data_IF_439799035007
#
_entry.id   IF_439799035007
#
_cell.length_a   1.000
_cell.length_b   1.000
_cell.length_c   1.000
_cell.angle_alpha   90.00
_cell.angle_beta   90.00
_cell.angle_gamma   90.00
#
_symmetry.space_group_name_H-M   'P 1'
#
loop_
_entity.id
_entity.type
_entity.pdbx_description
1 polymer ?
#
# COMPACT_ATOMS: atom_id res chain seq x y z
N UNK A 1 18.01 1.42 15.84
CA UNK A 1 16.97 2.07 15.31
C UNK A 1 15.67 1.35 14.70
N UNK A 2 14.30 1.74 15.32
CA UNK A 2 13.35 0.47 15.01
C UNK A 2 12.46 1.24 14.06
N UNK A 3 12.40 0.83 12.83
CA UNK A 3 10.94 0.85 11.82
C UNK A 3 9.79 -0.14 11.97
N UNK A 4 8.95 0.32 11.29
CA UNK A 4 7.35 0.26 12.08
C UNK A 4 7.10 -0.22 9.87
N UNK A 5 6.60 -1.31 9.82
CA UNK A 5 5.77 -1.92 8.50
C UNK A 5 4.40 -0.86 8.49
N UNK A 6 4.41 0.22 7.73
CA UNK A 6 3.17 0.73 7.14
C UNK A 6 2.25 0.22 6.29
N UNK A 7 2.63 -0.65 4.97
CA UNK A 7 2.20 -0.67 4.06
C UNK A 7 2.36 -2.29 3.46
N UNK A 8 1.66 -2.91 3.36
CA UNK A 8 1.90 -4.48 3.14
C UNK A 8 1.89 -5.35 4.34
N UNK A 9 3.26 -6.29 4.41
CA UNK A 9 3.48 -6.75 5.83
C UNK A 9 2.52 -8.17 6.14
N UNK A 10 1.64 -8.40 5.55
CA UNK A 10 0.75 -9.73 5.34
C UNK A 10 1.07 -10.86 4.66
N UNK A 11 2.01 -10.62 3.85
CA UNK A 11 2.26 -11.41 2.24
C UNK A 11 2.14 -11.13 1.08
N UNK A 12 2.14 -11.62 0.09
CA UNK A 12 1.05 -11.33 -1.06
C UNK A 12 -0.24 -11.60 -0.85
N UNK A 13 -1.30 -10.94 -1.60
CA UNK A 13 -2.74 -10.81 -1.44
C UNK A 13 -3.44 -10.04 -2.06
N UNK A 14 -4.86 -10.11 -2.45
CA UNK A 14 -5.65 -9.14 -2.82
C UNK A 14 -6.25 -8.03 -1.19
N UNK A 15 -6.08 -8.55 0.21
CA UNK A 15 -6.41 -7.67 1.19
C UNK A 15 -6.08 -6.37 1.46
N UNK A 16 -6.62 -5.64 2.05
CA UNK A 16 -5.84 -4.20 1.79
C UNK A 16 -4.70 -4.29 3.11
N UNK A 17 -4.38 -4.92 3.76
CA UNK A 17 -3.45 -5.23 4.54
C UNK A 17 -2.12 -6.29 3.66
N UNK A 18 -2.38 -6.58 2.03
CA UNK A 18 -1.21 -7.12 1.24
C UNK A 18 -1.14 -6.42 0.28
N UNK A 19 -0.08 -6.87 -0.42
CA UNK A 19 0.16 -6.50 -1.61
C UNK A 19 0.35 -7.34 -2.78
N UNK A 20 0.24 -7.50 -3.83
CA UNK A 20 0.33 -8.31 -5.30
C UNK A 20 1.22 -7.35 -5.94
N UNK A 21 2.24 -8.16 -6.50
CA UNK A 21 3.36 -7.42 -7.06
C UNK A 21 3.01 -5.90 -7.60
N UNK A 22 3.46 -5.64 -6.70
CA UNK A 22 3.79 -3.78 -6.41
C UNK A 22 4.42 -3.41 -7.41
N UNK A 23 4.53 -2.37 -8.49
CA UNK A 23 5.22 -1.48 -9.69
C UNK A 23 6.23 -0.62 -9.54
N UNK A 24 5.13 0.50 -8.75
CA UNK A 24 5.09 2.30 -8.17
C UNK A 24 4.99 2.59 -6.78
N UNK A 25 5.78 3.31 -6.68
CA UNK A 25 5.30 3.87 -5.19
C UNK A 25 5.79 5.35 -5.19
N UNK A 26 4.93 6.42 -4.38
CA UNK A 26 4.66 7.72 -4.65
C UNK A 26 4.17 7.98 -3.16
N UNK A 27 5.11 9.01 -2.07
CA UNK A 27 4.83 9.46 -1.13
C UNK A 27 4.62 10.60 -1.07
N UNK A 28 3.81 11.54 -0.74
CA UNK A 28 3.46 12.70 -0.34
C UNK A 28 3.85 13.57 0.58
N UNK A 29 3.86 14.86 0.80
CA UNK A 29 4.34 15.76 1.92
C UNK A 29 3.12 15.41 3.48
N UNK A 30 2.10 14.87 3.90
CA UNK A 30 1.44 14.48 3.64
C UNK A 30 1.81 13.11 4.96
N UNK A 31 2.47 12.15 4.54
CA UNK A 31 3.48 11.01 4.55
C UNK A 31 1.96 10.19 4.54
N UNK A 32 1.36 10.43 3.52
CA UNK A 32 0.51 9.32 2.47
C UNK A 32 1.50 8.46 1.40
N UNK A 33 1.21 6.97 1.11
CA UNK A 33 1.99 6.11 0.63
C UNK A 33 0.73 5.74 -0.53
N UNK A 34 1.28 5.88 -1.60
CA UNK A 34 0.61 5.36 -2.59
C UNK A 34 1.24 4.40 -3.50
N UNK A 35 0.92 3.12 -3.56
CA UNK A 35 1.08 1.99 -4.40
C UNK A 35 0.41 1.23 -5.71
N UNK A 36 1.40 1.31 -6.94
CA UNK A 36 0.12 0.60 -7.99
C UNK A 36 0.94 -0.81 -7.87
N UNK A 37 -0.05 -1.33 -7.85
CA UNK A 37 0.15 -2.93 -7.99
C UNK A 37 -0.34 -3.67 -9.40
N UNK A 38 0.39 -4.02 -10.16
CA UNK A 38 0.28 -4.89 -11.16
C UNK A 38 -0.82 -6.22 -11.36
N UNK A 39 -0.42 -6.77 -9.58
CA UNK A 39 -0.85 -8.34 -9.53
C UNK A 39 -2.42 -8.12 -8.75
N UNK A 40 -2.63 -6.98 -8.53
CA UNK A 40 -4.18 -6.69 -7.96
C UNK A 40 -4.61 -5.44 -9.22
N UNK A 41 -4.11 -4.96 -9.78
CA UNK A 41 -4.50 -4.04 -10.72
C UNK A 41 -5.38 -2.75 -10.38
N UNK A 42 -4.74 -2.48 -9.36
CA UNK A 42 -5.29 -1.21 -8.41
C UNK A 42 -3.69 -0.40 -8.17
N UNK A 43 -4.87 1.14 -7.36
CA UNK A 43 -3.71 1.72 -7.14
C UNK A 43 -4.13 1.96 -5.24
N UNK A 44 -3.39 1.94 -4.21
CA UNK A 44 -3.81 1.62 -2.73
C UNK A 44 -3.07 2.58 -2.33
N UNK A 45 -3.75 3.28 -1.13
CA UNK A 45 -3.31 4.24 -0.10
C UNK A 45 -3.12 3.91 1.04
N UNK A 46 -1.99 4.19 1.82
CA UNK A 46 -1.88 3.97 3.02
C UNK A 46 -1.65 5.66 3.78
N UNK A 47 -2.16 6.05 4.87
CA UNK A 47 -2.43 7.39 5.60
C UNK A 47 -1.25 7.09 6.58
N UNK A 48 -0.68 8.05 6.94
CA UNK A 48 0.38 8.09 8.60
C UNK A 48 -0.44 7.45 9.44
N UNK A 49 0.28 6.19 10.17
CA UNK A 49 -0.13 5.21 10.98
C UNK A 49 -1.55 4.49 10.60
N UNK A 50 -1.69 3.92 9.40
CA UNK A 50 -2.97 3.18 8.94
C UNK A 50 -1.83 1.81 8.81
N UNK A 51 -3.00 0.37 9.25
CA UNK A 51 -2.28 -0.70 9.11
C UNK A 51 -2.83 -1.28 7.73
N UNK A 52 -3.75 -0.82 7.13
CA UNK A 52 -4.82 -1.23 6.22
C UNK A 52 -4.76 0.12 5.07
N UNK A 53 -4.67 -0.13 3.66
CA UNK A 53 -4.50 0.50 2.74
C UNK A 53 -6.17 0.54 2.23
N UNK A 54 -6.51 1.69 1.75
CA UNK A 54 -7.88 2.08 1.30
C UNK A 54 -7.38 2.05 -0.14
N UNK A 55 -7.96 1.78 -1.40
CA UNK A 55 -8.10 1.26 -2.77
C UNK A 55 -8.94 2.56 -3.04
N UNK A 56 -8.07 3.32 -4.20
CA UNK A 56 -8.51 4.63 -4.47
C UNK A 56 -8.66 4.78 -6.05
N UNK A 57 -8.04 3.37 -6.94
CA UNK A 57 -8.04 3.67 -8.19
C UNK A 57 -8.12 2.11 -8.70
N UNK A 58 -8.64 1.46 -9.71
CA UNK A 58 -8.20 -0.05 -10.11
C UNK A 58 -9.48 -1.05 -9.64
N UNK A 59 -8.80 -2.45 -9.43
CA UNK A 59 -9.96 -3.52 -9.41
C UNK A 59 -11.11 -4.30 -10.13
#
# INVERSE_FOLDING_TARGET
QYGVTVAGGHGQGNATNQLDTPYGIFVDDDQTILIAEWGNDRIIQWKMSDTNGEVVAGG
#
